data_IF_598612602372
#
_entry.id   IF_598612602372
#
_cell.length_a   1.000
_cell.length_b   1.000
_cell.length_c   1.000
_cell.angle_alpha   90.00
_cell.angle_beta   90.00
_cell.angle_gamma   90.00
#
_symmetry.space_group_name_H-M   'P 1'
#
loop_
_entity.id
_entity.type
_entity.pdbx_description
1 polymer ?
#
# COMPACT_ATOMS: atom_id res chain seq x y z
N UNK A 1 -12.63 3.24 -15.41
CA UNK A 1 -12.89 3.33 -13.76
C UNK A 1 -11.48 3.82 -13.04
N UNK A 2 -11.64 4.45 -12.27
CA UNK A 2 -10.56 5.27 -11.71
C UNK A 2 -10.78 5.20 -9.84
N UNK A 3 -9.75 4.72 -9.20
CA UNK A 3 -9.81 4.55 -7.80
C UNK A 3 -8.45 4.77 -7.23
N UNK A 4 -8.42 5.87 -6.08
CA UNK A 4 -7.43 5.97 -5.07
C UNK A 4 -7.20 4.58 -4.38
N UNK A 5 -7.04 3.34 -4.33
CA UNK A 5 -6.62 2.37 -3.59
C UNK A 5 -5.40 1.87 -2.38
N UNK A 6 -5.29 3.04 -2.07
CA UNK A 6 -4.32 3.39 -0.67
C UNK A 6 -4.59 5.05 -0.36
N UNK A 7 -5.24 4.88 0.70
CA UNK A 7 -5.49 6.22 1.57
C UNK A 7 -5.87 6.27 2.74
N UNK A 8 -5.56 7.25 3.73
CA UNK A 8 -6.03 7.03 5.10
C UNK A 8 -6.52 8.26 5.72
N UNK A 9 -7.28 7.94 6.46
CA UNK A 9 -8.02 8.61 7.56
C UNK A 9 -7.77 8.73 9.02
N UNK A 10 -8.41 9.99 9.45
CA UNK A 10 -7.99 9.89 11.51
C UNK A 10 -7.76 8.01 11.62
N UNK A 11 -8.95 7.36 10.99
CA UNK A 11 -9.18 5.79 11.88
C UNK A 11 -8.00 4.97 12.15
N UNK A 12 -6.83 5.45 11.19
CA UNK A 12 -5.57 4.41 11.04
C UNK A 12 -5.16 4.71 12.19
N UNK A 13 -4.88 5.36 13.14
CA UNK A 13 -4.79 5.35 14.54
C UNK A 13 -3.70 6.52 14.66
N UNK A 14 -2.35 5.73 15.74
CA UNK A 14 -1.41 6.70 15.84
C UNK A 14 -0.41 6.15 15.13
N UNK A 15 0.45 7.28 14.73
CA UNK A 15 2.18 7.18 14.58
C UNK A 15 2.73 6.56 15.22
N UNK A 16 3.45 5.94 14.69
CA UNK A 16 4.69 4.76 14.97
C UNK A 16 6.01 5.41 15.80
N UNK A 17 5.97 6.86 15.42
CA UNK A 17 6.73 7.38 16.00
C UNK A 17 7.12 7.52 17.54
N UNK A 18 8.08 7.07 17.86
CA UNK A 18 8.49 6.54 19.62
C UNK A 18 8.52 8.07 20.14
N UNK A 19 7.62 8.38 21.32
CA UNK A 19 7.33 9.70 21.81
C UNK A 19 5.84 10.41 21.75
N UNK A 20 5.73 10.33 20.18
CA UNK A 20 4.55 10.72 19.35
C UNK A 20 3.23 10.21 19.11
N UNK A 21 3.88 8.66 19.31
CA UNK A 21 2.90 7.77 18.86
C UNK A 21 1.75 7.74 20.09
N UNK A 22 1.58 8.73 21.57
CA UNK A 22 0.57 9.20 21.88
C UNK A 22 -0.26 10.32 22.08
N UNK A 23 0.44 11.27 20.66
CA UNK A 23 0.05 12.68 20.55
C UNK A 23 -0.09 12.63 19.57
N UNK A 24 -0.18 12.73 18.38
CA UNK A 24 -0.18 12.33 16.92
C UNK A 24 -0.43 11.43 16.16
N UNK A 25 -1.50 11.54 15.53
CA UNK A 25 -2.35 10.45 14.39
C UNK A 25 -1.50 10.40 13.49
N UNK A 26 -2.06 9.09 12.57
CA UNK A 26 -1.29 9.25 11.45
C UNK A 26 -1.80 9.88 10.52
N UNK A 27 -2.98 9.95 10.65
CA UNK A 27 -3.69 11.01 9.23
C UNK A 27 -4.63 11.86 10.60
N UNK A 28 -4.82 13.17 10.08
CA UNK A 28 -5.82 13.86 10.64
C UNK A 28 -7.15 13.71 9.71
N UNK A 29 -6.90 13.94 8.24
CA UNK A 29 -8.12 13.60 7.60
C UNK A 29 -9.31 13.06 7.52
N UNK A 30 -10.50 13.63 7.86
CA UNK A 30 -11.76 12.84 8.08
C UNK A 30 -12.25 12.78 7.12
N UNK A 31 -12.87 11.36 7.48
CA UNK A 31 -13.87 10.54 5.95
C UNK A 31 -14.37 11.19 4.76
N UNK A 32 -15.18 12.59 5.22
CA UNK A 32 -16.09 13.18 4.20
C UNK A 32 -15.27 13.86 3.56
N UNK A 33 -14.25 14.46 3.92
CA UNK A 33 -13.64 15.79 3.10
C UNK A 33 -13.18 14.37 2.21
N UNK A 34 -12.53 13.45 2.56
CA UNK A 34 -11.77 12.81 1.89
C UNK A 34 -12.77 12.59 0.51
N UNK A 35 -13.86 11.42 0.69
CA UNK A 35 -14.68 11.54 -0.51
C UNK A 35 -15.02 12.46 -1.31
N UNK A 36 -14.77 13.56 -0.45
CA UNK A 36 -15.28 14.64 -1.57
C UNK A 36 -14.37 15.32 -2.44
N UNK A 37 -12.60 15.45 -1.80
CA UNK A 37 -12.11 15.62 -2.31
C UNK A 37 -11.53 14.76 -3.67
N UNK A 38 -11.81 13.01 -3.22
CA UNK A 38 -11.52 12.09 -4.47
C UNK A 38 -12.39 12.24 -5.39
N UNK A 39 -13.62 12.91 -4.78
CA UNK A 39 -14.57 12.99 -6.21
C UNK A 39 -14.44 14.26 -7.06
N UNK A 40 -14.07 14.98 -6.48
CA UNK A 40 -13.43 16.52 -7.28
C UNK A 40 -12.16 16.19 -8.22
N UNK A 41 -11.31 15.72 -7.91
CA UNK A 41 -10.08 14.74 -8.66
C UNK A 41 -10.70 13.51 -9.38
N UNK A 42 -12.12 13.30 -9.28
CA UNK A 42 -12.34 12.90 -10.77
C UNK A 42 -12.11 10.93 -10.34
N UNK A 43 -12.17 10.22 -9.03
CA UNK A 43 -12.42 8.95 -8.96
C UNK A 43 -13.81 8.84 -8.88
N UNK A 44 -13.82 7.66 -9.85
CA UNK A 44 -15.59 7.21 -10.25
C UNK A 44 -15.45 6.04 -8.85
N UNK A 45 -14.92 5.44 -8.26
CA UNK A 45 -14.70 4.66 -6.87
C UNK A 45 -14.23 5.23 -5.96
N UNK A 46 -14.63 5.09 -4.69
CA UNK A 46 -14.12 5.82 -3.39
C UNK A 46 -14.20 4.13 -2.42
N UNK A 47 -12.80 4.25 -2.26
CA UNK A 47 -12.21 3.55 -1.02
C UNK A 47 -11.72 3.96 0.38
N UNK A 48 -11.44 3.24 1.31
CA UNK A 48 -9.85 3.70 2.56
C UNK A 48 -9.33 2.55 2.85
N UNK A 49 -7.92 2.43 3.47
CA UNK A 49 -7.33 1.54 3.69
C UNK A 49 -6.59 2.18 4.77
N UNK A 50 -7.58 2.31 5.96
CA UNK A 50 -7.03 2.51 7.27
C UNK A 50 -6.83 1.32 8.12
N UNK A 51 -5.34 1.63 8.27
CA UNK A 51 -4.49 0.74 8.90
C UNK A 51 -5.35 0.01 10.44
N UNK A 52 -5.32 -1.41 10.45
CA UNK A 52 -6.21 -2.11 11.07
C UNK A 52 -8.14 -2.13 11.19
N UNK A 53 -8.16 -0.72 10.85
CA UNK A 53 -9.60 -0.62 10.96
C UNK A 53 -10.82 -0.15 9.56
N UNK A 54 -11.71 -0.50 9.97
CA UNK A 54 -12.82 0.05 9.48
C UNK A 54 -13.75 1.17 9.55
N UNK A 55 -13.06 1.55 10.75
CA UNK A 55 -14.51 2.49 10.92
C UNK A 55 -15.03 3.64 10.38
N UNK A 56 -13.97 4.15 9.51
CA UNK A 56 -14.53 5.15 8.33
C UNK A 56 -15.54 4.65 7.75
N UNK A 57 -16.41 3.08 7.80
CA UNK A 57 -17.26 2.93 6.79
C UNK A 57 -18.71 3.77 7.67
N UNK A 58 -18.38 3.78 9.22
CA UNK A 58 -19.79 4.62 9.19
C UNK A 58 -19.99 5.81 8.72
N UNK A 59 -18.99 6.82 8.43
CA UNK A 59 -19.50 7.99 7.87
C UNK A 59 -19.64 7.55 6.27
N UNK A 60 -19.08 6.65 5.60
CA UNK A 60 -18.96 6.58 4.09
C UNK A 60 -19.86 5.35 3.33
N UNK A 61 -20.72 4.67 4.21
CA UNK A 61 -21.24 3.93 3.72
C UNK A 61 -22.77 4.07 3.14
N UNK A 62 -23.01 5.29 2.99
CA UNK A 62 -24.31 5.95 2.50
C UNK A 62 -23.99 6.46 1.30
N UNK A 63 -22.95 6.48 0.52
CA UNK A 63 -22.45 6.18 -0.71
C UNK A 63 -22.51 5.33 -1.84
N UNK A 64 -22.60 5.18 -2.53
CA UNK A 64 -23.43 3.68 -3.54
C UNK A 64 -21.80 3.52 -3.44
N UNK A 65 -21.11 4.68 -4.44
CA UNK A 65 -19.82 4.12 -5.18
C UNK A 65 -18.85 4.29 -4.02
N UNK A 66 -18.94 3.96 -2.88
CA UNK A 66 -18.17 3.43 -1.97
C UNK A 66 -17.86 1.49 -1.63
N UNK A 67 -16.86 1.23 -1.27
CA UNK A 67 -16.70 0.09 -1.52
C UNK A 67 -15.36 0.03 0.22
N UNK A 68 -15.39 -0.77 1.13
CA UNK A 68 -14.92 -1.05 2.34
C UNK A 68 -13.74 -2.15 1.87
N UNK A 69 -12.19 -1.01 2.53
CA UNK A 69 -10.97 -1.73 2.55
C UNK A 69 -10.24 -1.44 3.49
N UNK A 70 -9.21 -2.21 4.02
CA UNK A 70 -8.28 -1.86 4.86
C UNK A 70 -6.81 -2.00 4.69
N UNK A 71 -5.98 -1.53 5.00
CA UNK A 71 -4.43 -1.82 5.25
C UNK A 71 -4.11 -2.70 6.30
N UNK A 72 -3.83 -3.65 6.37
CA UNK A 72 -3.42 -4.91 7.56
C UNK A 72 -2.19 -5.03 7.61
N UNK A 73 -1.60 -4.55 8.74
CA UNK A 73 -0.35 -4.51 9.14
C UNK A 73 -0.06 -6.16 9.67
N UNK A 74 0.73 -6.93 9.08
CA UNK A 74 0.75 -8.41 9.16
C UNK A 74 2.01 -9.12 9.52
N UNK A 75 2.28 -9.70 10.13
CA UNK A 75 3.53 -10.34 10.26
C UNK A 75 3.72 -11.26 9.68
N UNK A 76 5.22 -11.67 9.32
CA UNK A 76 5.58 -12.86 8.53
C UNK A 76 6.22 -13.65 9.38
N UNK A 77 6.75 -14.81 9.09
CA UNK A 77 7.22 -15.92 9.77
C UNK A 77 8.46 -15.53 10.22
N UNK A 78 9.53 -14.63 9.55
CA UNK A 78 10.65 -14.25 10.31
C UNK A 78 10.44 -12.86 10.90
N UNK A 79 9.43 -12.62 11.53
CA UNK A 79 9.05 -11.69 12.67
C UNK A 79 8.84 -9.81 11.72
N UNK A 80 8.97 -10.45 10.42
CA UNK A 80 9.05 -8.69 9.74
C UNK A 80 7.22 -8.34 9.33
N UNK A 81 7.23 -6.91 9.74
CA UNK A 81 6.18 -6.11 9.44
C UNK A 81 5.97 -6.09 8.32
N UNK A 82 4.77 -6.19 7.88
CA UNK A 82 4.46 -5.67 6.40
C UNK A 82 2.77 -5.44 6.43
N UNK A 83 2.95 -4.57 5.29
CA UNK A 83 1.34 -4.04 5.24
C UNK A 83 0.44 -4.54 3.73
N UNK A 84 -0.47 -4.96 4.09
CA UNK A 84 -1.20 -5.69 2.86
C UNK A 84 -2.65 -5.23 2.71
N UNK A 85 -2.67 -4.62 1.99
CA UNK A 85 -4.00 -3.85 1.06
C UNK A 85 -4.88 -5.14 0.84
N UNK A 86 -6.00 -4.92 1.71
CA UNK A 86 -7.24 -6.02 1.23
C UNK A 86 -8.89 -5.16 0.90
N UNK A 87 -9.07 -5.64 -0.60
CA UNK A 87 -10.20 -4.74 -1.09
C UNK A 87 -11.23 -5.71 -1.23
N UNK A 88 -12.57 -4.67 -1.20
CA UNK A 88 -13.86 -5.07 -1.33
C UNK A 88 -14.28 -5.78 -0.40
N UNK A 89 -13.89 -5.94 0.81
CA UNK A 89 -14.16 -6.77 1.93
C UNK A 89 -15.72 -6.15 2.69
N UNK A 90 -16.20 -7.28 3.55
CA UNK A 90 -17.19 -7.06 4.42
C UNK A 90 -16.84 -7.04 5.57
N UNK A 91 -17.51 -6.15 6.83
CA UNK A 91 -17.36 -6.45 8.10
C UNK A 91 -16.76 -7.90 9.08
N UNK A 92 -17.62 -8.81 8.31
CA UNK A 92 -17.28 -10.01 8.81
C UNK A 92 -15.51 -10.32 8.84
N UNK A 93 -15.44 -9.89 7.54
CA UNK A 93 -14.14 -10.31 7.01
C UNK A 93 -12.82 -9.71 7.83
N UNK A 94 -13.18 -8.54 7.94
CA UNK A 94 -12.27 -7.47 8.58
C UNK A 94 -11.89 -8.20 10.42
N UNK A 95 -12.95 -8.87 11.37
CA UNK A 95 -13.00 -9.49 12.13
C UNK A 95 -11.99 -10.61 12.45
N UNK A 96 -12.27 -11.27 10.76
CA UNK A 96 -11.47 -12.89 10.72
C UNK A 96 -9.84 -12.36 10.08
N UNK A 97 -9.77 -11.45 9.45
CA UNK A 97 -8.17 -10.45 9.22
C UNK A 97 -7.81 -10.10 10.78
N UNK A 98 -7.92 -9.44 10.93
CA UNK A 98 -7.50 -8.99 12.69
C UNK A 98 -7.44 -10.36 13.38
N UNK A 99 -7.98 -11.29 13.61
CA UNK A 99 -7.28 -12.49 14.28
C UNK A 99 -6.10 -13.09 13.81
N UNK A 100 -5.79 -13.32 12.31
CA UNK A 100 -4.81 -13.92 11.55
C UNK A 100 -3.35 -12.67 11.07
N UNK A 101 -3.60 -11.35 10.79
CA UNK A 101 -2.58 -10.34 10.75
C UNK A 101 -1.55 -10.58 11.72
N UNK A 102 -1.33 -12.08 12.14
CA UNK A 102 -0.01 -11.87 13.27
C UNK A 102 0.57 -13.09 12.96
N UNK A 103 0.07 -13.62 11.55
CA UNK A 103 0.19 -14.94 11.32
C UNK A 103 -0.04 -14.78 9.50
N UNK A 104 0.97 -14.51 8.64
CA UNK A 104 0.85 -14.16 7.64
C UNK A 104 0.64 -15.26 6.56
N UNK A 105 0.81 -16.15 6.65
CA UNK A 105 0.38 -17.95 5.67
C UNK A 105 -1.09 -17.72 6.31
N UNK A 106 -1.65 -17.92 7.22
CA UNK A 106 -2.52 -18.25 7.48
C UNK A 106 -3.90 -17.09 6.94
N UNK A 107 -3.53 -15.60 7.25
CA UNK A 107 -4.06 -14.98 6.46
C UNK A 107 -4.11 -14.28 5.26
N UNK A 108 -2.93 -15.03 4.40
CA UNK A 108 -3.02 -14.98 2.82
C UNK A 108 -3.94 -16.41 2.36
N UNK A 109 -4.14 -17.59 3.32
CA UNK A 109 -4.30 -18.57 2.87
C UNK A 109 -6.45 -18.24 2.88
N UNK A 110 -6.87 -17.29 4.11
CA UNK A 110 -8.04 -17.16 4.40
C UNK A 110 -8.49 -15.98 3.71
N UNK A 111 -7.82 -14.82 2.82
CA UNK A 111 -8.08 -14.13 2.04
C UNK A 111 -8.12 -14.88 0.60
N UNK A 112 -7.52 -15.66 0.13
CA UNK A 112 -7.47 -16.39 -1.24
C UNK A 112 -8.88 -17.39 -1.03
N UNK A 113 -8.92 -18.00 0.09
CA UNK A 113 -10.53 -18.67 0.62
C UNK A 113 -11.54 -18.02 0.01
N UNK A 114 -11.72 -16.31 0.66
CA UNK A 114 -12.62 -16.15 0.39
C UNK A 114 -12.66 -15.40 -0.31
N UNK A 115 -11.98 -15.41 -1.99
CA UNK A 115 -11.74 -14.62 -2.93
C UNK A 115 -11.21 -13.40 -2.75
N UNK A 116 -10.95 -12.75 -1.98
CA UNK A 116 -10.51 -11.14 -1.51
C UNK A 116 -9.53 -10.87 -2.44
N UNK A 117 -9.69 -9.77 -3.23
CA UNK A 117 -8.34 -9.29 -3.67
C UNK A 117 -7.24 -8.76 -2.84
N UNK A 118 -6.27 -8.73 -2.58
CA UNK A 118 -4.84 -8.02 -1.68
C UNK A 118 -3.95 -8.07 -2.84
N UNK A 119 -2.93 -7.35 -1.72
CA UNK A 119 -1.85 -6.97 -2.62
C UNK A 119 -0.73 -7.00 -1.13
N UNK A 120 0.86 -7.10 -1.74
CA UNK A 120 1.48 -6.76 -0.52
C UNK A 120 1.92 -5.16 -1.04
N UNK A 121 1.84 -3.42 -0.24
CA UNK A 121 1.92 -2.79 -0.37
C UNK A 121 3.31 -2.03 -0.53
N UNK A 122 3.88 -1.31 -0.77
CA UNK A 122 5.17 -0.94 -1.18
C UNK A 122 5.87 -1.30 -0.32
N UNK A 123 6.76 -2.39 -0.98
CA UNK A 123 7.48 -3.53 -0.96
C UNK A 123 8.65 -3.45 -0.88
N UNK A 124 9.29 -2.14 -1.35
CA UNK A 124 10.78 -1.80 -1.55
C UNK A 124 10.93 -0.60 -0.47
N UNK A 125 9.69 -0.57 0.58
CA UNK A 125 9.64 0.80 1.65
C UNK A 125 10.58 0.55 2.65
N UNK A 126 11.28 0.81 2.99
CA UNK A 126 12.04 0.99 4.75
C UNK A 126 11.06 1.08 6.19
N UNK A 127 9.66 1.70 5.95
CA UNK A 127 8.86 2.17 6.39
C UNK A 127 8.23 0.91 7.80
N UNK A 128 8.01 -0.09 6.57
CA UNK A 128 7.78 -1.32 7.41
C UNK A 128 8.80 -2.01 8.45
N UNK A 129 10.31 -1.59 8.02
CA UNK A 129 11.82 -1.55 9.06
C UNK A 129 12.53 -3.04 7.83
N UNK A 130 12.52 -4.40 8.28
CA UNK A 130 13.37 -5.38 7.61
C UNK A 130 12.87 -6.17 6.31
N UNK A 131 13.44 -6.36 5.17
CA UNK A 131 12.89 -7.76 4.89
C UNK A 131 13.73 -9.12 4.87
N UNK A 132 13.61 -9.97 4.27
CA UNK A 132 13.80 -11.60 4.15
C UNK A 132 14.13 -12.21 3.00
N UNK A 133 15.06 -13.15 2.59
CA UNK A 133 14.95 -13.29 1.23
C UNK A 133 13.29 -14.33 0.79
N UNK A 134 12.81 -15.11 2.67
CA UNK A 134 11.87 -15.74 2.57
C UNK A 134 10.69 -14.73 2.36
N UNK A 135 10.79 -13.91 3.10
CA UNK A 135 9.54 -12.80 2.83
C UNK A 135 8.99 -12.42 0.98
N UNK A 136 10.10 -12.44 0.40
CA UNK A 136 10.33 -12.36 -1.09
C UNK A 136 9.92 -13.23 -2.15
N UNK A 137 10.33 -14.47 -1.15
CA UNK A 137 9.63 -15.75 -1.77
C UNK A 137 8.17 -16.02 -0.99
N UNK A 138 7.63 -15.85 -0.27
CA UNK A 138 6.42 -16.14 0.50
C UNK A 138 5.34 -14.68 -0.55
N UNK A 139 5.38 -13.55 -0.56
CA UNK A 139 4.95 -12.66 -1.31
C UNK A 139 5.11 -13.21 -2.71
N UNK A 140 6.01 -13.13 -3.86
CA UNK A 140 5.99 -14.23 -5.42
C UNK A 140 4.93 -15.36 -5.12
N UNK A 141 4.94 -15.92 -4.23
CA UNK A 141 4.05 -17.55 -4.20
C UNK A 141 2.63 -17.23 -3.81
N UNK A 142 2.24 -16.48 -2.56
CA UNK A 142 0.69 -16.57 -2.43
C UNK A 142 0.02 -14.88 -2.42
N UNK A 143 0.83 -13.62 -3.22
CA UNK A 143 0.36 -12.53 -3.38
C UNK A 143 -0.10 -12.48 -4.79
N UNK A 144 -1.79 -12.21 -4.72
CA UNK A 144 -2.18 -11.69 -6.11
C UNK A 144 -1.92 -10.68 -7.05
N UNK A 145 -1.35 -9.53 -6.04
CA UNK A 145 -1.32 -7.84 -6.61
C UNK A 145 -0.33 -7.93 -5.71
N UNK A 146 0.12 -6.96 -6.50
CA UNK A 146 1.66 -5.29 -5.59
C UNK A 146 1.26 -4.27 -5.51
N UNK A 147 1.56 -3.44 -4.79
CA UNK A 147 1.85 -2.05 -5.52
C UNK A 147 2.62 -1.68 -5.96
N UNK A 148 2.31 -1.04 -7.21
CA UNK A 148 3.76 -0.51 -7.68
C UNK A 148 3.62 1.09 -8.62
N UNK A 149 2.86 1.71 -7.83
CA UNK A 149 2.98 3.14 -7.42
C UNK A 149 2.68 3.54 -6.22
N UNK A 150 3.07 4.37 -5.39
CA UNK A 150 2.80 4.82 -4.08
C UNK A 150 2.87 6.08 -4.36
N UNK A 151 2.10 6.83 -3.73
CA UNK A 151 2.10 8.55 -4.26
C UNK A 151 3.28 9.31 -2.48
N UNK A 152 3.55 8.26 -2.13
CA UNK A 152 4.72 8.66 -0.84
C UNK A 152 6.37 8.06 -0.95
N UNK A 153 6.12 7.14 -2.22
CA UNK A 153 7.18 6.11 -2.05
C UNK A 153 7.84 6.97 -3.13
N UNK A 154 9.39 6.72 -2.99
CA UNK A 154 10.28 7.72 -4.14
C UNK A 154 10.02 6.40 -5.17
N UNK A 155 10.23 7.30 -6.72
CA UNK A 155 9.98 6.74 -8.02
C UNK A 155 11.33 5.83 -8.51
N UNK A 156 12.12 5.93 -7.37
CA UNK A 156 13.48 4.41 -7.68
C UNK A 156 12.36 2.94 -7.02
N UNK A 157 12.07 3.21 -6.37
CA UNK A 157 11.11 2.35 -5.53
C UNK A 157 10.05 1.60 -6.16
N UNK A 158 9.50 2.75 -6.66
CA UNK A 158 8.05 2.33 -7.13
C UNK A 158 8.47 1.75 -8.45
N UNK A 159 9.73 2.41 -9.36
CA UNK A 159 9.66 1.16 -10.48
C UNK A 159 10.55 0.35 -10.54
N UNK A 160 10.87 0.06 -9.46
CA UNK A 160 11.48 -1.57 -8.98
C UNK A 160 10.44 -2.34 -8.45
N UNK A 161 9.09 -2.06 -8.23
CA UNK A 161 7.95 -2.37 -7.26
C UNK A 161 7.13 -2.86 -9.01
N UNK A 162 7.52 -2.18 -9.70
CA UNK A 162 6.42 -2.34 -11.03
C UNK A 162 7.56 -3.23 -11.65
N UNK A 163 8.88 -3.20 -11.38
CA UNK A 163 9.70 -4.17 -12.64
C UNK A 163 9.42 -5.64 -11.58
N UNK A 164 9.51 -5.65 -10.55
CA UNK A 164 9.07 -7.00 -9.99
C UNK A 164 7.85 -7.73 -10.04
N UNK A 165 6.58 -6.77 -10.06
CA UNK A 165 5.28 -7.44 -10.14
C UNK A 165 5.58 -7.85 -11.80
N UNK A 166 6.09 -7.31 -12.66
CA UNK A 166 5.99 -7.95 -13.67
C UNK A 166 6.72 -9.02 -14.02
N UNK A 167 7.86 -9.14 -13.30
CA UNK A 167 8.63 -10.56 -13.05
C UNK A 167 7.95 -11.53 -12.91
N UNK A 168 7.25 -10.74 -11.77
CA UNK A 168 6.13 -12.17 -11.42
C UNK A 168 5.04 -12.48 -11.87
N UNK A 169 4.53 -12.02 -12.75
CA UNK A 169 3.03 -11.87 -13.34
C UNK A 169 2.11 -11.86 -12.36
N UNK A 170 2.30 -10.40 -11.50
CA UNK A 170 1.05 -9.92 -10.43
C UNK A 170 0.65 -8.92 -11.28
N UNK A 171 -0.43 -8.97 -10.41
CA UNK A 171 -1.53 -8.03 -10.62
C UNK A 171 -1.07 -6.38 -10.04
N UNK A 172 -1.22 -5.23 -10.35
CA UNK A 172 -0.87 -3.94 -10.07
C UNK A 172 -1.64 -3.05 -9.65
N UNK A 173 -1.32 -2.15 -8.73
CA UNK A 173 -2.30 -1.22 -8.20
C UNK A 173 -1.64 0.36 -7.81
N UNK A 174 -2.09 1.18 -7.80
CA UNK A 174 -1.19 2.08 -7.23
C UNK A 174 -2.29 3.12 -5.96
N UNK A 175 -1.86 3.89 -5.57
CA UNK A 175 -2.54 4.67 -4.64
C UNK A 175 -1.95 5.93 -3.91
N UNK A 176 -2.54 6.78 -3.53
CA UNK A 176 -1.61 8.00 -2.93
C UNK A 176 -1.05 8.13 -1.87
N UNK A 177 -1.26 7.07 -0.83
CA UNK A 177 -1.20 6.57 0.28
C UNK A 177 -1.05 7.96 1.30
N UNK A 178 -1.99 9.01 0.66
CA UNK A 178 -1.99 9.80 1.73
C UNK A 178 -2.67 10.24 2.69
N UNK A 179 -2.16 10.45 3.81
CA UNK A 179 -2.55 11.45 5.60
C UNK A 179 -2.90 12.67 5.29
N UNK A 180 -2.52 13.61 4.18
CA UNK A 180 -3.34 15.22 4.59
C UNK A 180 -4.12 14.95 2.89
N UNK A 181 -5.28 15.81 3.02
CA UNK A 181 -6.02 16.24 1.79
C UNK A 181 -5.07 16.34 0.26
N UNK A 182 -4.32 17.30 0.81
CA UNK A 182 -3.28 17.94 -0.69
C UNK A 182 -2.66 16.54 -1.24
N UNK A 183 -2.37 15.23 -0.55
CA UNK A 183 -2.09 14.95 -1.35
C UNK A 183 -3.39 12.97 -1.34
N UNK A 184 -4.60 12.82 -1.21
CA UNK A 184 -5.83 12.54 -1.78
C UNK A 184 -6.02 11.99 -3.33
N UNK A 185 -5.80 11.28 -3.80
CA UNK A 185 -6.11 11.12 -5.15
C UNK A 185 -5.16 11.47 -5.93
N UNK A 186 -4.19 12.09 -5.86
CA UNK A 186 -3.10 11.92 -7.08
C UNK A 186 -2.18 11.14 -7.62
N UNK A 187 -2.60 9.91 -6.72
CA UNK A 187 -2.22 9.04 -7.19
C UNK A 187 -2.97 7.46 -7.79
N UNK A 188 -3.28 6.95 -8.32
CA UNK A 188 -4.45 6.05 -8.58
C UNK A 188 -4.56 4.67 -9.39
N UNK A 189 -5.41 3.83 -9.38
CA UNK A 189 -5.43 3.08 -10.40
C UNK A 189 -6.60 3.06 -11.23
N UNK A 190 -6.51 2.81 -12.20
CA UNK A 190 -7.57 2.54 -13.58
C UNK A 190 -7.55 1.44 -14.10
N UNK A 191 -8.74 1.02 -14.16
CA UNK A 191 -9.46 -0.43 -15.03
C UNK A 191 -10.46 0.60 -16.41
N UNK A 192 -9.81 0.70 -17.80
CA UNK A 192 -9.93 0.91 -18.48
C UNK A 192 -11.64 -0.13 -19.20
N UNK A 193 -12.68 0.62 -19.64
CA UNK A 193 -13.61 -0.16 -19.88
C UNK A 193 -14.52 -0.60 -19.07
N UNK A 194 -14.04 -0.33 -17.98
CA UNK A 194 -14.85 -0.83 -16.34
C UNK A 194 -15.84 0.21 -15.89
N UNK A 195 -17.14 -0.28 -16.03
CA UNK A 195 -18.50 0.63 -15.73
C UNK A 195 -19.53 0.74 -14.51
N UNK A 196 -18.77 -0.95 -13.75
CA UNK A 196 -19.29 -1.34 -12.32
C UNK A 196 -17.89 -1.77 -11.48
N UNK A 197 -18.43 -1.59 -10.41
CA UNK A 197 -17.24 -1.76 -9.50
C UNK A 197 -16.99 -3.68 -9.32
N UNK A 198 -17.62 -3.82 -9.87
CA UNK A 198 -17.59 -5.57 -9.98
C UNK A 198 -16.22 -5.60 -11.37
N UNK A 199 -16.82 -5.31 -12.19
CA UNK A 199 -15.96 -4.91 -13.50
C UNK A 199 -14.46 -4.42 -12.88
N UNK A 200 -14.60 -3.25 -12.42
CA UNK A 200 -13.74 -2.73 -11.80
C UNK A 200 -12.53 -3.63 -10.99
N UNK A 201 -12.88 -4.50 -9.99
CA UNK A 201 -12.56 -5.15 -9.56
C UNK A 201 -12.00 -6.54 -9.86
N UNK A 202 -13.03 -7.64 -10.87
CA UNK A 202 -12.58 -8.16 -11.64
C UNK A 202 -11.49 -7.62 -12.74
N UNK A 203 -11.54 -6.80 -13.42
CA UNK A 203 -10.07 -5.77 -14.13
C UNK A 203 -8.46 -6.11 -13.22
N UNK A 204 -8.82 -5.76 -12.16
CA UNK A 204 -7.94 -5.82 -10.93
C UNK A 204 -6.80 -7.27 -11.12
N UNK A 205 -8.30 -8.48 -10.66
CA UNK A 205 -7.67 -9.71 -10.55
C UNK A 205 -7.15 -9.85 -12.01
N UNK A 206 -7.66 -9.68 -12.75
CA UNK A 206 -7.01 -9.77 -14.61
C UNK A 206 -5.85 -9.14 -15.03
N UNK A 207 -5.14 -8.60 -13.75
CA UNK A 207 -3.87 -7.48 -14.32
C UNK A 207 -4.10 -6.48 -14.89
N UNK A 208 -5.56 -6.02 -15.41
CA UNK A 208 -5.59 -4.62 -16.65
C UNK A 208 -5.99 -3.50 -16.17
N UNK A 209 -5.12 -3.16 -15.07
CA UNK A 209 -4.81 -2.14 -14.35
C UNK A 209 -3.60 -1.11 -14.84
N UNK A 210 -3.95 0.42 -15.13
CA UNK A 210 -2.84 0.90 -15.66
C UNK A 210 -2.84 2.12 -14.07
N UNK A 211 -1.71 2.65 -13.91
CA UNK A 211 -1.26 3.35 -12.53
C UNK A 211 -1.38 5.22 -13.04
N UNK A 212 -1.71 5.56 -12.59
CA UNK A 212 -1.49 7.11 -12.90
C UNK A 212 -1.04 7.87 -11.83
N UNK A 213 -0.19 9.25 -11.64
CA UNK A 213 -0.08 9.71 -10.47
C UNK A 213 1.43 9.99 -10.37
N UNK A 214 1.53 10.26 -9.05
CA UNK A 214 3.32 10.85 -9.03
C UNK A 214 3.62 10.04 -7.94
N UNK A 215 4.97 10.10 -7.81
CA UNK A 215 5.42 9.00 -6.57
C UNK A 215 5.85 10.41 -5.38
N UNK A 216 6.51 9.34 -4.29
CA UNK A 216 6.78 10.40 -3.11
C UNK A 216 7.96 11.45 -3.83
N UNK A 217 7.94 12.26 -3.34
CA UNK A 217 9.43 13.41 -3.62
C UNK A 217 9.97 14.26 -2.15
N UNK A 218 10.84 14.56 -1.99
CA UNK A 218 11.58 15.16 -0.71
C UNK A 218 10.59 16.12 0.01
N UNK A 219 10.04 17.20 -0.89
CA UNK A 219 9.70 18.33 -0.46
C UNK A 219 7.86 17.91 -0.57
N UNK A 220 7.79 17.30 -1.01
CA UNK A 220 6.08 17.05 -0.67
C UNK A 220 5.86 15.77 0.61
N UNK A 221 7.17 15.23 0.74
CA UNK A 221 6.89 14.39 1.86
C UNK A 221 7.46 15.29 3.10
N UNK A 222 8.52 16.54 3.25
CA UNK A 222 8.56 17.12 4.17
C UNK A 222 6.98 17.99 4.52
N UNK A 223 6.59 18.64 3.20
CA UNK A 223 5.36 19.35 3.49
C UNK A 223 3.96 18.44 4.39
N UNK A 224 4.19 17.71 3.81
CA UNK A 224 2.97 16.33 4.61
C UNK A 224 3.51 16.44 5.86
N UNK A 225 4.74 15.97 6.26
CA UNK A 225 5.17 15.93 7.68
C UNK A 225 4.65 17.24 8.42
N UNK A 226 5.08 18.22 8.17
CA UNK A 226 4.60 19.63 8.77
C UNK A 226 3.23 19.80 8.92
N UNK A 227 2.59 19.82 7.69
CA UNK A 227 1.45 19.44 7.63
C UNK A 227 0.65 18.67 9.06
N UNK A 228 0.76 17.27 9.07
CA UNK A 228 0.75 16.25 10.28
C UNK A 228 1.05 17.05 11.56
N UNK A 229 2.28 17.68 11.98
CA UNK A 229 2.93 18.85 12.98
C UNK A 229 1.29 19.61 13.13
N UNK A 230 0.76 20.53 12.02
CA UNK A 230 0.57 21.15 12.49
C UNK A 230 -1.26 21.04 13.06
N UNK A 231 -1.36 20.23 12.41
CA UNK A 231 -2.75 19.40 12.53
C UNK A 231 -2.64 18.78 14.18
N UNK A 232 -1.71 18.33 14.46
CA UNK A 232 -1.49 17.32 15.97
C UNK A 232 -1.56 18.79 16.29
N UNK A 233 -0.98 19.81 16.66
CA UNK A 233 -0.74 21.16 17.38
C UNK A 233 -2.20 21.85 17.51
N UNK A 234 -3.09 21.63 16.25
CA UNK A 234 -4.46 22.21 16.25
C UNK A 234 -5.17 21.30 17.41
N UNK A 235 -5.32 20.15 17.13
CA UNK A 235 -5.77 19.10 18.19
C UNK A 235 -5.29 18.77 19.44
N UNK A 236 -4.05 19.14 19.86
CA UNK A 236 -3.49 19.20 21.08
C UNK A 236 -2.90 20.40 21.57
N UNK A 237 -3.42 21.50 22.31
CA UNK A 237 -2.41 22.83 22.06
C UNK A 237 -1.33 22.81 22.80
N UNK A 238 -1.51 21.80 23.97
CA UNK A 238 -0.18 21.92 25.23
C UNK A 238 0.70 21.11 24.19
N UNK A 239 0.76 20.60 23.04
CA UNK A 239 1.77 20.25 22.59
C UNK A 239 2.50 21.39 21.37
N UNK A 240 2.10 22.68 21.65
CA UNK A 240 2.62 24.01 20.95
C UNK A 240 4.48 23.79 21.06
N UNK A 241 4.54 24.27 22.74
CA UNK A 241 5.77 23.64 22.61
C UNK A 241 6.90 22.76 21.68
N UNK A 242 5.94 22.29 20.83
CA UNK A 242 7.23 21.17 19.94
C UNK A 242 7.27 21.61 18.40
N UNK A 243 6.32 22.70 18.75
CA UNK A 243 6.53 23.74 17.06
C UNK A 243 8.04 24.19 16.85
N UNK A 244 9.10 24.25 17.50
CA UNK A 244 10.51 24.81 17.14
C UNK A 244 11.01 23.18 16.20
N UNK A 245 10.77 22.23 16.60
CA UNK A 245 10.59 21.02 16.27
C UNK A 245 10.56 20.80 14.67
N UNK A 246 9.81 21.77 13.98
CA UNK A 246 10.00 22.06 12.67
C UNK A 246 10.89 22.02 12.19
N UNK A 247 11.99 22.68 12.46
CA UNK A 247 13.16 23.21 11.55
C UNK A 247 13.92 21.56 11.15
N UNK A 248 14.16 20.36 11.88
CA UNK A 248 14.45 19.56 11.97
C UNK A 248 13.62 18.64 11.07
N UNK A 249 12.33 18.58 10.51
CA UNK A 249 11.54 17.90 9.46
C UNK A 249 12.44 17.79 8.16
N UNK A 250 12.96 18.72 7.34
CA UNK A 250 13.29 18.64 6.03
C UNK A 250 14.38 17.60 6.41
N UNK A 251 15.68 17.36 7.45
CA UNK A 251 16.57 16.87 8.00
C UNK A 251 16.35 15.22 8.03
N UNK A 252 14.96 15.09 8.85
CA UNK A 252 14.01 14.23 8.98
C UNK A 252 14.03 12.85 8.15
N UNK A 253 13.03 14.04 6.89
CA UNK A 253 12.76 13.60 5.19
C UNK A 253 13.78 13.76 4.31
N UNK A 254 14.74 14.07 4.70
CA UNK A 254 16.35 13.68 3.87
C UNK A 254 16.89 11.81 4.42
N UNK A 255 16.72 12.46 5.93
CA UNK A 255 17.79 10.65 6.13
C UNK A 255 16.57 9.49 5.71
N UNK A 256 15.32 9.76 5.82
CA UNK A 256 14.44 8.90 4.84
C UNK A 256 14.35 8.49 4.06
N UNK A 257 14.70 9.55 2.64
CA UNK A 257 14.90 9.45 1.37
C UNK A 257 15.98 8.67 1.22
N UNK A 258 17.19 8.63 2.01
CA UNK A 258 18.58 8.15 2.12
C UNK A 258 18.19 6.76 2.32
N UNK A 259 17.58 6.45 3.41
CA UNK A 259 16.96 5.22 3.65
C UNK A 259 16.12 4.33 3.09
N UNK A 260 15.31 4.74 2.26
CA UNK A 260 14.61 4.18 0.91
C UNK A 260 15.32 3.93 -0.02
N UNK A 261 16.43 5.09 -0.38
CA UNK A 261 17.38 4.60 -1.44
C UNK A 261 18.49 3.15 -1.11
N UNK A 262 19.11 3.19 0.10
CA UNK A 262 19.61 2.22 0.48
C UNK A 262 18.85 0.94 0.59
N UNK A 263 17.33 1.14 0.64
CA UNK A 263 16.88 -0.19 1.11
C UNK A 263 16.57 -1.19 -0.66
N UNK A 264 15.94 -0.50 -1.06
CA UNK A 264 15.89 -0.31 -2.87
C UNK A 264 17.04 -0.85 -3.38
N UNK A 265 18.02 -0.62 -3.31
CA UNK A 265 19.24 -0.76 -3.64
C UNK A 265 20.07 -1.92 -3.11
N UNK A 266 19.84 -2.26 -1.61
CA UNK A 266 20.02 -3.60 -1.44
C UNK A 266 19.28 -4.77 -1.83
N UNK A 267 17.89 -4.73 -2.16
CA UNK A 267 17.05 -5.75 -2.52
C UNK A 267 16.67 -6.06 -3.70
N UNK A 268 16.20 -4.76 -4.83
CA UNK A 268 15.93 -4.69 -5.58
C UNK A 268 17.01 -5.64 -6.72
N UNK A 269 17.91 -5.95 -6.80
CA UNK A 269 19.40 -6.09 -7.00
C UNK A 269 18.44 -8.11 -7.09
N UNK A 270 18.46 -8.43 -5.92
CA UNK A 270 18.68 -10.19 -5.47
C UNK A 270 16.96 -10.40 -5.45
N UNK A 271 16.11 -10.08 -6.26
CA UNK A 271 14.41 -9.99 -6.24
C UNK A 271 14.24 -9.52 -7.64
N UNK A 272 14.77 -8.79 -8.54
CA UNK A 272 14.21 -8.51 -9.94
C UNK A 272 15.32 -9.58 -10.97
N UNK A 273 15.86 -10.63 -10.43
CA UNK A 273 16.54 -11.58 -11.47
C UNK A 273 15.21 -12.31 -12.10
N UNK A 274 15.73 -12.51 -13.21
CA UNK A 274 14.79 -12.96 -14.13
C UNK A 274 14.98 -14.74 -13.75
N UNK A 275 13.97 -15.54 -13.25
CA UNK A 275 14.48 -16.74 -12.97
C UNK A 275 14.47 -17.73 -14.35
N UNK A 276 15.69 -17.72 -14.57
CA UNK A 276 16.33 -18.66 -15.21
C UNK A 276 15.51 -20.32 -15.67
N UNK A 277 14.23 -19.86 -16.32
CA UNK A 277 13.65 -21.37 -16.57
C UNK A 277 14.83 -22.50 -16.22
N UNK A 278 14.30 -23.88 -15.65
CA UNK A 278 15.33 -24.90 -15.65
C UNK A 278 14.99 -25.03 -17.08
N UNK A 279 16.41 -25.16 -18.01
CA UNK A 279 16.43 -25.96 -18.92
C UNK A 279 16.24 -27.41 -19.05
N UNK A 280 14.78 -27.87 -18.89
CA UNK A 280 14.25 -29.60 -19.17
C UNK A 280 15.78 -30.11 -20.45
N UNK A 281 16.69 -30.77 -20.04
CA UNK A 281 17.19 -31.41 -20.88
C UNK A 281 16.37 -32.05 -22.01
N UNK A 282 16.62 -31.78 -23.44
CA UNK A 282 16.11 -32.72 -24.28
C UNK A 282 16.87 -33.98 -23.86
N UNK A 283 15.82 -34.73 -23.49
CA UNK A 283 16.53 -36.47 -23.94
C UNK A 283 16.36 -36.89 -25.15
N UNK A 284 17.42 -36.89 -25.67
CA UNK A 284 17.66 -37.56 -27.09
C UNK A 284 17.19 -38.97 -26.76
N UNK A 285 16.28 -39.28 -27.93
CA UNK A 285 15.44 -40.49 -28.06
C UNK A 285 16.72 -40.78 -29.54
N UNK A 286 17.56 -41.57 -28.93
CA UNK A 286 18.62 -42.09 -30.12
C UNK A 286 17.89 -43.59 -30.35
N UNK A 287 16.99 -44.01 -31.14
CA UNK A 287 16.86 -45.44 -31.62
C UNK A 287 16.77 -45.45 -32.99
N UNK A 288 17.33 -45.58 -33.96
CA UNK A 288 18.16 -46.79 -33.52
C UNK A 288 17.71 -48.23 -34.80
N UNK A 289 17.65 -48.07 -35.88
CA UNK A 289 17.55 -49.93 -36.66
C UNK A 289 16.56 -50.21 -37.00
N UNK A 290 16.42 -50.61 -38.45
CA UNK A 290 16.28 -51.36 -39.14
C UNK A 290 14.91 -51.30 -39.86
#
# INVERSE_FOLDING_TARGET
MRCDLHVHTRHSGMCTVPLLDRVCRESYTSPQPLYETLKQRGMDLVTVTDHDSIDAVEELRRHTDFFLSEEVTAISPDGTELHVGVYDIQERHHKEIQRRRKDLPALCAYLSEQQLFFTINHVYSSLTGRRTEADFALFARDFPGMEALNGQIPELNNRRAGELAQGWGKAVIGGSDAHTLESVGRTCTRVAGARTKKEFMDGLRRGQASLIGESGAYWKLTRAVLELGMAMIRENRWTLPLLPLAVVVPVITLANCVREFAFVSRWAPRTCRPRTRPTYGAACANEGGL
#
